data_IF_643340870975
#
_entry.id   IF_643340870975
#
_cell.length_a   1.000
_cell.length_b   1.000
_cell.length_c   1.000
_cell.angle_alpha   90.00
_cell.angle_beta   90.00
_cell.angle_gamma   90.00
#
_symmetry.space_group_name_H-M   'P 1'
#
loop_
_entity.id
_entity.type
_entity.pdbx_description
1 polymer ?
#
# COMPACT_ATOMS: atom_id res chain seq x y z
N UNK A 1 -4.37 13.67 1.32
CA UNK A 1 -5.66 12.38 1.42
C UNK A 1 -5.00 11.59 2.57
N UNK A 2 -4.44 10.82 2.37
CA UNK A 2 -4.06 9.85 3.64
C UNK A 2 -3.25 10.19 5.14
N UNK A 3 -2.56 10.99 4.58
CA UNK A 3 -1.96 12.07 5.45
C UNK A 3 -2.90 12.56 6.82
N UNK A 4 -3.75 13.10 6.08
CA UNK A 4 -4.87 13.80 6.42
C UNK A 4 -6.23 13.19 7.25
N UNK A 5 -6.19 12.06 6.94
CA UNK A 5 -7.20 10.48 7.11
C UNK A 5 -6.63 10.45 8.96
N UNK A 6 -4.92 10.36 8.92
CA UNK A 6 -4.18 9.39 9.54
C UNK A 6 -4.32 10.68 10.72
N UNK A 7 -3.95 11.90 10.45
CA UNK A 7 -4.06 12.92 11.71
C UNK A 7 -5.21 12.89 12.29
N UNK A 8 -6.37 12.32 12.18
CA UNK A 8 -7.58 12.56 12.57
C UNK A 8 -7.51 11.08 13.82
N UNK A 9 -6.69 10.19 14.00
CA UNK A 9 -6.51 8.94 14.38
C UNK A 9 -6.69 7.66 13.54
N UNK A 10 -7.42 7.96 12.51
CA UNK A 10 -8.06 6.50 12.12
C UNK A 10 -6.46 6.02 11.06
N UNK A 11 -6.09 4.71 11.30
CA UNK A 11 -4.55 4.38 10.79
C UNK A 11 -5.06 4.51 9.06
N UNK A 12 -4.40 4.97 8.32
CA UNK A 12 -4.30 4.47 6.45
C UNK A 12 -2.70 3.83 6.12
N UNK A 13 -3.29 2.74 5.14
CA UNK A 13 -2.00 2.20 4.06
C UNK A 13 -2.28 3.36 2.72
N UNK A 14 -1.14 3.73 2.30
CA UNK A 14 -1.27 4.07 1.01
C UNK A 14 -0.33 2.93 -0.01
N UNK A 15 -1.30 2.18 -0.77
CA UNK A 15 -0.55 1.35 -1.60
C UNK A 15 -0.47 2.01 -3.47
N UNK A 16 0.73 2.48 -3.58
CA UNK A 16 0.97 3.09 -4.46
C UNK A 16 2.46 2.52 -5.16
N UNK A 17 2.39 2.65 -6.78
CA UNK A 17 3.62 2.15 -7.55
C UNK A 17 4.93 3.88 -7.24
N UNK A 18 4.58 4.81 -6.84
CA UNK A 18 5.93 5.65 -6.70
C UNK A 18 5.62 6.03 -5.40
N UNK A 19 6.66 5.16 -4.66
CA UNK A 19 6.82 5.38 -3.05
C UNK A 19 7.19 7.17 -3.16
N UNK A 20 8.53 7.12 -3.07
CA UNK A 20 8.89 8.69 -3.32
C UNK A 20 8.18 9.53 -2.74
N UNK A 21 6.93 9.72 -3.51
CA UNK A 21 5.81 10.48 -3.71
C UNK A 21 5.19 10.83 -2.43
N UNK A 22 4.58 9.40 -2.39
CA UNK A 22 3.93 9.11 -1.19
C UNK A 22 5.23 9.70 0.22
N UNK A 23 6.30 8.99 0.74
CA UNK A 23 7.02 10.03 1.51
C UNK A 23 6.86 11.12 1.30
N UNK A 24 7.09 11.90 -0.04
CA UNK A 24 7.47 13.39 0.26
C UNK A 24 6.03 13.95 0.80
N UNK A 25 4.96 13.40 0.50
CA UNK A 25 3.65 14.14 0.36
C UNK A 25 2.97 13.77 2.07
N UNK A 26 3.98 12.55 3.02
CA UNK A 26 3.55 12.53 4.49
C UNK A 26 2.80 11.37 4.61
N UNK A 27 2.67 10.31 3.80
CA UNK A 27 1.93 8.93 4.42
C UNK A 27 2.68 7.82 4.72
N UNK A 28 2.05 7.43 6.49
CA UNK A 28 3.42 6.66 7.47
C UNK A 28 3.39 5.25 7.07
N UNK A 29 2.34 4.66 6.39
CA UNK A 29 2.44 3.70 6.03
C UNK A 29 2.08 3.60 4.63
N UNK A 30 3.45 2.84 3.74
CA UNK A 30 3.38 2.41 2.80
C UNK A 30 3.29 1.07 2.09
N UNK A 31 2.61 0.64 1.51
CA UNK A 31 2.86 -0.52 0.66
C UNK A 31 2.95 -0.21 -0.72
N UNK A 32 4.39 -0.87 -1.17
CA UNK A 32 4.46 -1.05 -2.71
C UNK A 32 3.37 -1.55 -3.65
N UNK A 33 2.98 -0.92 -4.55
CA UNK A 33 2.13 -1.58 -5.52
C UNK A 33 3.18 -2.09 -6.68
N UNK A 34 2.41 -2.99 -7.81
CA UNK A 34 2.83 -3.45 -9.08
C UNK A 34 3.01 -2.51 -10.04
N UNK A 35 2.38 -2.05 -10.70
CA UNK A 35 2.38 -1.25 -11.60
C UNK A 35 1.88 0.26 -11.79
N UNK A 36 1.29 0.83 -12.29
CA UNK A 36 1.04 2.28 -12.51
C UNK A 36 -0.47 1.85 -13.20
N UNK A 37 -0.71 1.28 -14.33
CA UNK A 37 -1.59 1.27 -14.69
C UNK A 37 -2.39 0.00 -14.29
N UNK A 38 -1.77 -1.04 -13.12
CA UNK A 38 -2.18 -1.92 -13.24
C UNK A 38 -1.69 -2.31 -10.86
N UNK A 39 -1.78 -0.80 -10.08
CA UNK A 39 -1.11 -1.21 -9.04
C UNK A 39 -1.25 -2.49 -7.99
N UNK A 40 -2.82 -3.31 -8.34
CA UNK A 40 -2.93 -4.57 -7.55
C UNK A 40 -2.56 -5.48 -8.23
N UNK A 41 -2.66 -5.87 -9.73
CA UNK A 41 -2.63 -6.58 -10.43
C UNK A 41 -1.80 -6.90 -11.81
N UNK A 42 -1.78 -7.89 -12.30
CA UNK A 42 -0.68 -7.89 -13.76
C UNK A 42 -1.59 -8.75 -14.86
N UNK A 43 -2.21 -8.34 -16.09
CA UNK A 43 -3.14 -8.72 -16.98
C UNK A 43 -2.20 -9.62 -17.99
N UNK A 44 -1.21 -10.17 -17.70
CA UNK A 44 0.10 -10.38 -18.36
C UNK A 44 0.08 -12.50 -17.51
N UNK A 45 -1.02 -12.39 -16.28
CA UNK A 45 -1.00 -13.60 -15.35
C UNK A 45 -2.13 -14.16 -15.63
N UNK A 46 -2.35 -15.70 -15.42
CA UNK A 46 -3.06 -16.23 -14.99
C UNK A 46 -4.27 -15.85 -14.15
N UNK A 47 -5.44 -16.01 -14.72
CA UNK A 47 -6.50 -15.29 -13.40
C UNK A 47 -5.94 -15.79 -12.25
N UNK A 48 -5.76 -17.04 -11.81
CA UNK A 48 -5.40 -17.43 -10.47
C UNK A 48 -4.44 -16.73 -9.89
N UNK A 49 -3.06 -16.69 -10.60
CA UNK A 49 -1.96 -16.55 -9.76
C UNK A 49 -2.09 -14.24 -9.93
N UNK A 50 -3.04 -14.16 -10.73
CA UNK A 50 -3.25 -12.84 -10.48
C UNK A 50 -3.87 -12.60 -9.50
N UNK A 51 -5.00 -13.43 -9.09
CA UNK A 51 -5.83 -13.18 -7.94
C UNK A 51 -5.42 -13.39 -6.44
N UNK A 52 -3.90 -14.36 -6.36
CA UNK A 52 -3.28 -14.31 -5.36
C UNK A 52 -2.47 -13.41 -5.08
N UNK A 53 -1.86 -12.42 -6.42
CA UNK A 53 -1.11 -11.74 -6.35
C UNK A 53 -1.93 -10.49 -5.26
N UNK A 54 -3.14 -10.02 -6.47
CA UNK A 54 -4.24 -9.39 -5.63
C UNK A 54 -4.36 -9.23 -3.68
N UNK A 55 -4.30 -10.61 -3.42
CA UNK A 55 -4.58 -10.85 -2.21
C UNK A 55 -3.36 -10.66 -1.46
N UNK A 56 -2.25 -11.06 -1.79
CA UNK A 56 -0.78 -10.73 -0.78
C UNK A 56 -0.67 -9.62 -0.47
N UNK A 57 -1.16 -8.56 -1.40
CA UNK A 57 -0.89 -7.21 -1.36
C UNK A 57 -1.29 -6.59 -0.71
N UNK A 58 -2.87 -7.21 -0.88
CA UNK A 58 -4.15 -6.67 0.43
C UNK A 58 -4.09 -6.78 1.79
N UNK A 59 -3.65 -8.16 2.48
CA UNK A 59 -3.25 -8.71 3.13
C UNK A 59 -1.91 -8.08 3.50
N UNK A 60 -0.82 -7.70 3.09
CA UNK A 60 -0.25 -7.18 3.57
C UNK A 60 -0.22 -5.68 3.81
N UNK A 61 -1.01 -5.29 3.13
CA UNK A 61 -1.79 -3.60 3.79
C UNK A 61 -3.04 -3.71 4.84
N UNK A 62 -2.94 -4.89 5.05
CA UNK A 62 -4.18 -5.27 6.25
C UNK A 62 -2.97 -5.29 7.55
N UNK A 63 -2.04 -6.10 7.28
CA UNK A 63 -0.66 -6.19 8.40
C UNK A 63 -0.38 -5.24 8.44
N UNK A 64 0.06 -4.36 7.80
CA UNK A 64 0.50 -2.74 8.19
C UNK A 64 -0.36 -1.67 8.48
N UNK A 65 -2.39 -2.29 8.55
CA UNK A 65 -2.88 -1.17 8.90
C UNK A 65 -2.46 -1.26 10.67
N UNK A 66 -2.83 -2.61 10.88
CA UNK A 66 -2.52 -2.82 12.19
C UNK A 66 -1.30 -2.58 12.90
N UNK A 67 -0.22 -2.22 12.59
CA UNK A 67 1.34 -2.38 12.96
C UNK A 67 1.35 -0.86 13.37
N UNK A 68 1.81 -0.46 14.69
CA UNK A 68 2.16 0.85 14.58
C UNK A 68 3.23 1.05 14.33
N UNK A 69 3.63 2.49 13.66
CA UNK A 69 4.53 3.21 13.35
C UNK A 69 5.17 4.52 14.09
N UNK A 70 6.33 4.78 14.00
CA UNK A 70 6.42 6.12 14.50
C UNK A 70 7.01 6.58 13.61
N UNK A 71 7.70 6.15 12.25
CA UNK A 71 7.99 7.15 10.92
C UNK A 71 7.56 6.39 10.53
N UNK A 72 7.43 7.36 9.10
CA UNK A 72 6.91 6.65 7.61
C UNK A 72 7.83 5.23 7.18
N UNK A 73 7.08 4.18 7.42
CA UNK A 73 7.31 3.11 7.04
C UNK A 73 7.03 2.84 5.46
N UNK A 74 7.82 1.66 4.26
CA UNK A 74 7.89 1.22 4.04
C UNK A 74 7.20 -0.26 4.07
N UNK A 75 6.35 -1.05 3.98
CA UNK A 75 6.14 -2.37 4.35
C UNK A 75 6.50 -3.27 2.57
N UNK A 76 7.50 -4.29 3.27
CA UNK A 76 7.84 -4.96 1.57
C UNK A 76 7.61 -6.62 1.86
#
# INVERSE_FOLDING_TARGET
MVKGIEATGIPVVHICTVTPISMTVGANRIVPAIAIPHPLGNPAMKPEEEKALRRKIVEKSLKALCTEVSDQTIFK
#
